data_IF_512847383626
#
_entry.id   IF_512847383626
#
_cell.length_a   1.000
_cell.length_b   1.000
_cell.length_c   1.000
_cell.angle_alpha   90.00
_cell.angle_beta   90.00
_cell.angle_gamma   90.00
#
_symmetry.space_group_name_H-M   'P 1'
#
loop_
_entity.id
_entity.type
_entity.pdbx_description
1 polymer ?
#
# COMPACT_ATOMS: atom_id res chain seq x y z
N UNK A 1 8.52 -1.21 -7.88
CA UNK A 1 7.39 -1.79 -6.01
C UNK A 1 8.11 -0.75 -5.57
N UNK A 2 9.21 -0.91 -4.58
CA UNK A 2 9.60 0.45 -3.49
C UNK A 2 8.98 1.76 -3.52
N UNK A 3 9.47 2.09 -4.95
CA UNK A 3 8.74 3.33 -4.86
C UNK A 3 6.67 3.79 -4.40
N UNK A 4 6.46 2.40 -5.18
CA UNK A 4 5.28 2.77 -5.28
C UNK A 4 4.20 2.26 -3.28
N UNK A 5 5.24 1.86 -2.84
CA UNK A 5 5.06 1.79 -1.26
C UNK A 5 5.53 2.78 -0.83
N UNK A 6 6.75 3.73 -1.03
CA UNK A 6 6.74 5.14 -0.64
C UNK A 6 6.03 6.42 -1.01
N UNK A 7 5.28 5.63 -2.49
CA UNK A 7 4.20 6.82 -2.51
C UNK A 7 3.09 6.29 -1.90
N UNK A 8 2.50 5.29 -1.68
CA UNK A 8 1.07 4.82 -1.12
C UNK A 8 1.83 5.47 0.70
N UNK A 9 2.38 5.31 1.02
CA UNK A 9 3.19 6.00 2.29
C UNK A 9 2.81 7.02 2.80
N UNK A 10 3.29 7.88 1.60
CA UNK A 10 3.18 9.16 1.87
C UNK A 10 1.99 9.89 2.13
N UNK A 11 1.00 9.19 1.16
CA UNK A 11 -0.45 10.09 1.79
C UNK A 11 -1.23 9.49 3.14
N UNK A 12 -0.49 8.50 4.46
CA UNK A 12 -0.60 7.76 5.41
C UNK A 12 -0.22 9.09 6.47
N UNK A 13 -0.94 9.53 7.08
CA UNK A 13 -0.77 10.33 8.49
C UNK A 13 0.37 10.07 9.57
N UNK A 14 1.09 10.35 9.54
CA UNK A 14 2.49 10.04 10.49
C UNK A 14 2.24 9.14 11.49
N UNK A 15 0.89 9.30 12.62
CA UNK A 15 0.28 8.98 13.44
C UNK A 15 0.24 7.58 13.49
N UNK A 16 -0.35 7.23 12.23
CA UNK A 16 -0.90 5.85 11.50
C UNK A 16 -0.01 4.94 10.55
N UNK A 17 0.67 5.50 10.53
CA UNK A 17 2.19 4.76 9.54
C UNK A 17 3.24 4.12 10.60
N UNK A 18 2.22 3.01 11.12
CA UNK A 18 2.88 1.63 11.52
C UNK A 18 3.49 0.64 10.84
N UNK A 19 4.30 -0.29 11.82
CA UNK A 19 4.81 -1.06 10.67
C UNK A 19 4.24 -1.82 10.19
N UNK A 20 3.14 -2.93 10.80
CA UNK A 20 2.05 -3.15 10.38
C UNK A 20 1.22 -2.88 9.27
N UNK A 21 1.22 -1.31 9.05
CA UNK A 21 0.45 -1.34 7.50
C UNK A 21 1.58 -0.64 6.52
N UNK A 22 2.99 -0.39 6.35
CA UNK A 22 3.91 -0.65 5.87
C UNK A 22 4.07 -2.07 5.20
N UNK A 23 3.82 -3.65 5.98
CA UNK A 23 3.90 -4.50 5.89
C UNK A 23 2.87 -4.89 4.69
N UNK A 24 1.86 -4.42 5.21
CA UNK A 24 0.31 -4.89 4.58
C UNK A 24 0.35 -4.17 3.29
N UNK A 25 0.51 -2.46 3.11
CA UNK A 25 0.88 -2.07 1.77
C UNK A 25 1.55 -2.67 1.16
N UNK A 26 2.94 -2.84 1.30
CA UNK A 26 3.86 -4.09 0.23
C UNK A 26 3.35 -5.41 -0.13
N UNK A 27 2.69 -5.85 0.66
CA UNK A 27 2.05 -6.72 0.54
C UNK A 27 0.86 -6.78 -0.53
N UNK A 28 -0.02 -5.88 -0.18
CA UNK A 28 -0.99 -5.59 -1.47
C UNK A 28 -0.45 -5.37 -2.70
N UNK A 29 0.98 -4.54 -2.91
CA UNK A 29 1.25 -4.31 -3.83
C UNK A 29 1.79 -5.44 -4.53
N UNK A 30 2.54 -6.15 -4.04
CA UNK A 30 3.14 -7.85 -4.29
C UNK A 30 2.20 -8.77 -4.84
N UNK A 31 0.71 -8.84 -4.61
CA UNK A 31 -0.73 -9.27 -4.71
C UNK A 31 -0.97 -9.16 -5.95
N UNK A 32 -0.74 -7.56 -6.18
CA UNK A 32 -1.58 -6.73 -6.86
C UNK A 32 -0.28 -7.17 -8.38
N UNK A 33 0.83 -7.26 -7.96
CA UNK A 33 2.19 -7.75 -9.07
C UNK A 33 1.94 -9.14 -9.70
N UNK A 34 1.59 -10.17 -8.87
CA UNK A 34 1.61 -11.51 -8.88
C UNK A 34 -0.15 -11.46 -9.63
N UNK A 35 -0.89 -10.93 -9.34
CA UNK A 35 -2.01 -10.92 -10.60
C UNK A 35 -1.69 -10.42 -11.79
N UNK A 36 -0.71 -9.68 -12.41
CA UNK A 36 -0.71 -9.42 -13.57
C UNK A 36 -0.99 -7.48 -13.58
N UNK A 37 -0.44 -6.89 -12.72
CA UNK A 37 -0.68 -5.67 -12.42
C UNK A 37 0.82 -5.27 -12.35
N UNK A 38 1.60 -4.58 -13.86
CA UNK A 38 3.19 -4.51 -13.51
C UNK A 38 3.27 -2.97 -13.72
N UNK A 39 1.87 -2.08 -14.05
CA UNK A 39 2.08 -0.64 -14.25
C UNK A 39 2.43 -0.23 -12.80
N UNK A 40 3.44 1.22 -12.83
CA UNK A 40 3.27 1.70 -11.64
C UNK A 40 2.41 2.28 -10.93
N UNK A 41 1.32 2.78 -12.35
CA UNK A 41 0.14 3.70 -11.35
C UNK A 41 -1.11 2.80 -10.71
N UNK A 42 -1.09 1.26 -11.89
CA UNK A 42 -1.74 0.63 -10.76
C UNK A 42 -1.09 -0.25 -10.11
N UNK A 43 -0.15 -0.62 -9.40
CA UNK A 43 0.02 -0.99 -8.66
C UNK A 43 -0.18 0.28 -7.38
N UNK A 44 -0.21 1.68 -7.22
CA UNK A 44 -0.57 2.77 -6.65
C UNK A 44 -1.76 2.68 -6.08
N UNK A 45 -2.69 2.61 -6.83
CA UNK A 45 -3.95 2.61 -7.38
C UNK A 45 -4.57 1.17 -6.82
N UNK A 46 -4.18 -0.06 -6.94
CA UNK A 46 -5.03 -1.54 -6.09
C UNK A 46 -4.25 -1.18 -4.81
N UNK A 47 -3.04 -0.42 -4.32
CA UNK A 47 -2.44 -0.56 -3.00
C UNK A 47 -3.08 1.11 -2.31
N UNK A 48 -3.59 1.68 -2.95
CA UNK A 48 -4.11 3.17 -2.52
C UNK A 48 -5.88 2.82 -1.74
N UNK A 49 -6.81 2.20 -2.98
CA UNK A 49 -7.82 2.02 -2.89
C UNK A 49 -8.01 0.91 -1.46
N UNK A 50 -7.05 -0.20 -0.94
CA UNK A 50 -6.87 -0.58 0.37
C UNK A 50 -6.17 -0.16 1.08
N UNK A 51 -6.03 1.14 1.26
CA UNK A 51 -5.39 1.41 2.44
C UNK A 51 -6.08 2.01 3.67
N UNK A 52 -7.43 2.65 3.87
CA UNK A 52 -7.80 3.00 4.63
C UNK A 52 -8.58 1.55 5.54
N UNK A 53 -9.39 0.43 4.35
CA UNK A 53 -9.31 -0.58 4.92
C UNK A 53 -8.20 -1.26 6.18
N UNK A 54 -6.62 -1.15 5.47
CA UNK A 54 -5.98 -1.74 6.13
C UNK A 54 -5.42 -1.12 7.67
N UNK A 55 -5.65 1.01 7.56
CA UNK A 55 -5.70 1.18 8.78
C UNK A 55 -6.77 1.11 9.69
N UNK A 56 -7.88 0.92 8.84
CA UNK A 56 -8.93 0.58 10.11
C UNK A 56 -8.73 -0.74 10.56
N UNK A 57 -7.78 -1.79 10.38
CA UNK A 57 -8.21 -3.08 10.73
C UNK A 57 -7.14 -3.15 11.63
N UNK A 58 -5.87 -2.17 11.49
CA UNK A 58 -5.04 -2.11 12.56
C UNK A 58 -4.67 -1.05 13.79
N UNK A 59 -5.91 -0.53 13.33
CA UNK A 59 -5.86 0.77 14.48
C UNK A 59 -6.81 0.06 15.53
#
# INVERSE_FOLDING_TARGET
>A
MRQALETVMASVPAHQSVFGLKAAVAECILKAAAHGQTSYDGLVASASDQIQAMISMLS
#
